data_IF_516834397751
#
_entry.id   IF_516834397751
#
_cell.length_a   1.000
_cell.length_b   1.000
_cell.length_c   1.000
_cell.angle_alpha   90.00
_cell.angle_beta   90.00
_cell.angle_gamma   90.00
#
_symmetry.space_group_name_H-M   'P 1'
#
loop_
_entity.id
_entity.type
_entity.pdbx_description
1 polymer ?
#
# COMPACT_ATOMS: atom_id res chain seq x y z
N UNK A 1 9.48 6.73 -20.19
CA UNK A 1 8.03 7.11 -20.27
C UNK A 1 7.71 8.34 -19.35
N UNK A 2 7.40 8.24 -18.25
CA UNK A 2 6.92 9.83 -17.08
C UNK A 2 7.70 11.07 -18.11
N UNK A 3 8.91 10.88 -17.83
CA UNK A 3 9.46 12.36 -18.68
C UNK A 3 8.92 12.85 -20.08
N UNK A 4 8.74 12.11 -20.95
CA UNK A 4 7.79 11.83 -22.02
C UNK A 4 7.00 12.69 -22.14
N UNK A 5 5.91 11.72 -21.18
CA UNK A 5 4.35 12.18 -21.10
C UNK A 5 4.64 13.67 -20.46
N UNK A 6 5.59 13.70 -19.20
CA UNK A 6 5.24 15.18 -18.65
C UNK A 6 5.88 16.74 -20.44
N UNK A 7 6.81 16.33 -21.18
CA UNK A 7 7.09 16.99 -22.16
C UNK A 7 5.58 17.57 -22.89
N UNK A 8 5.03 16.46 -22.92
CA UNK A 8 3.96 16.60 -23.94
C UNK A 8 2.90 17.21 -23.62
N UNK A 9 2.69 17.16 -22.08
CA UNK A 9 1.39 18.19 -21.12
C UNK A 9 2.02 19.58 -20.96
N UNK A 10 3.27 20.14 -20.83
CA UNK A 10 4.22 21.08 -21.12
C UNK A 10 3.52 21.92 -21.63
N UNK A 11 3.82 20.76 -23.24
CA UNK A 11 3.61 21.88 -24.35
C UNK A 11 2.15 21.73 -25.44
N UNK A 12 1.40 21.33 -24.67
CA UNK A 12 -0.03 21.47 -24.93
C UNK A 12 -0.60 22.98 -24.44
N UNK A 13 -0.70 23.57 -25.50
CA UNK A 13 -1.46 24.61 -25.35
C UNK A 13 -2.51 24.67 -25.43
N UNK A 14 -3.47 23.83 -25.43
CA UNK A 14 -4.80 24.08 -24.89
C UNK A 14 -4.97 23.68 -23.20
N UNK A 15 -4.24 22.90 -22.78
CA UNK A 15 -4.44 22.94 -21.22
C UNK A 15 -4.01 24.19 -20.73
N UNK A 16 -5.29 24.58 -19.84
CA UNK A 16 -5.49 25.44 -18.71
C UNK A 16 -4.31 25.23 -17.75
N UNK A 17 -3.97 26.35 -16.68
CA UNK A 17 -3.41 26.27 -15.69
C UNK A 17 -4.64 26.58 -14.36
N UNK A 18 -5.76 26.31 -14.83
CA UNK A 18 -6.82 26.83 -13.52
C UNK A 18 -6.81 25.95 -12.40
N UNK A 19 -7.49 25.92 -11.21
CA UNK A 19 -7.79 25.28 -10.35
C UNK A 19 -8.71 23.98 -11.27
N UNK A 20 -8.47 22.84 -10.42
CA UNK A 20 -9.41 21.39 -10.64
C UNK A 20 -10.25 21.47 -9.75
N UNK A 21 -11.29 20.79 -10.04
CA UNK A 21 -12.72 20.76 -9.30
C UNK A 21 -11.98 20.03 -7.93
N UNK A 22 -13.22 20.10 -6.94
CA UNK A 22 -12.86 19.82 -5.60
C UNK A 22 -12.35 18.27 -5.21
N UNK A 23 -13.07 17.54 -5.81
CA UNK A 23 -12.79 16.00 -6.08
C UNK A 23 -11.89 15.38 -6.99
N UNK A 24 -10.42 16.62 -7.61
CA UNK A 24 -10.07 16.08 -8.67
C UNK A 24 -10.53 16.44 -9.83
N UNK A 25 -9.55 15.74 -11.21
CA UNK A 25 -9.39 16.03 -12.49
C UNK A 25 -10.64 14.36 -12.89
N UNK A 26 -12.17 14.38 -13.07
CA UNK A 26 -13.08 13.53 -13.27
C UNK A 26 -12.24 12.55 -14.19
N UNK A 27 -11.60 12.48 -15.16
CA UNK A 27 -10.65 11.47 -15.61
C UNK A 27 -10.04 10.55 -15.23
N UNK A 28 -9.18 11.30 -14.81
CA UNK A 28 -8.08 10.79 -13.37
C UNK A 28 -8.87 9.71 -12.20
N UNK A 29 -10.00 10.52 -11.85
CA UNK A 29 -10.68 9.67 -10.39
C UNK A 29 -11.37 8.61 -11.15
N UNK A 30 -11.57 8.64 -12.39
CA UNK A 30 -12.46 7.45 -12.96
C UNK A 30 -11.42 6.23 -13.53
N UNK A 31 -10.36 7.01 -14.26
CA UNK A 31 -9.28 5.85 -15.15
C UNK A 31 -8.47 5.23 -13.58
N UNK A 32 -8.30 6.04 -12.36
CA UNK A 32 -7.52 5.11 -10.67
C UNK A 32 -9.20 4.53 -10.59
N UNK A 33 -10.16 5.01 -10.49
CA UNK A 33 -11.10 3.29 -10.64
C UNK A 33 -11.24 2.33 -11.31
N UNK A 34 -11.03 2.64 -12.20
CA UNK A 34 -11.20 1.63 -13.40
C UNK A 34 -9.57 0.73 -13.34
N UNK A 35 -8.57 0.95 -12.66
CA UNK A 35 -7.00 0.54 -12.70
C UNK A 35 -7.17 -0.50 -11.59
N UNK A 36 -8.17 0.29 -10.73
CA UNK A 36 -8.05 -0.78 -8.97
C UNK A 36 -9.19 -1.42 -9.32
N UNK A 37 -10.54 -1.50 -9.87
CA UNK A 37 -11.38 -2.26 -10.03
C UNK A 37 -11.82 -2.92 -10.98
N UNK A 38 -11.29 -2.77 -11.98
CA UNK A 38 -11.42 -3.28 -13.30
C UNK A 38 -12.60 -2.81 -14.68
N UNK A 39 -12.51 -2.66 -15.55
CA UNK A 39 -13.62 -1.54 -16.21
C UNK A 39 -14.73 -2.35 -16.16
N UNK A 40 -14.82 -3.42 -16.08
CA UNK A 40 -16.04 -4.22 -16.13
C UNK A 40 -16.76 -4.89 -14.91
N UNK A 41 -15.77 -4.14 -14.01
CA UNK A 41 -16.24 -3.82 -12.18
C UNK A 41 -18.00 -3.65 -12.24
N UNK A 42 -18.80 -4.57 -11.33
CA UNK A 42 -20.51 -4.14 -11.34
C UNK A 42 -20.58 -2.84 -10.67
N UNK A 43 -19.67 -2.43 -9.43
CA UNK A 43 -19.39 -1.46 -8.77
C UNK A 43 -19.60 -0.27 -9.73
N UNK A 44 -18.72 0.02 -10.52
CA UNK A 44 -18.71 1.14 -11.78
C UNK A 44 -19.82 0.67 -12.47
N UNK A 45 -20.26 -0.09 -13.14
CA UNK A 45 -21.56 0.14 -13.81
C UNK A 45 -22.62 0.40 -13.16
N UNK A 46 -22.88 -0.28 -12.15
CA UNK A 46 -24.04 0.04 -11.19
C UNK A 46 -23.76 1.68 -10.61
N UNK A 47 -22.92 2.33 -10.85
CA UNK A 47 -22.48 3.92 -10.59
C UNK A 47 -22.49 4.02 -8.44
N UNK A 48 -21.73 2.66 -8.21
CA UNK A 48 -21.68 2.94 -7.02
C UNK A 48 -20.37 2.46 -6.23
N UNK A 49 -19.17 2.80 -7.29
CA UNK A 49 -17.90 2.74 -6.83
C UNK A 49 -17.38 4.58 -7.79
N UNK A 50 -16.33 5.71 -6.88
CA UNK A 50 -15.98 6.21 -7.24
C UNK A 50 -14.98 7.37 -6.79
N UNK A 51 -14.26 7.71 -7.60
CA UNK A 51 -12.98 8.36 -6.90
C UNK A 51 -12.76 9.64 -6.22
N UNK A 52 -12.01 10.07 -5.23
CA UNK A 52 -11.60 11.46 -4.98
C UNK A 52 -10.23 11.57 -5.07
N UNK A 53 -9.47 12.61 -5.84
CA UNK A 53 -8.47 12.79 -6.25
C UNK A 53 -7.79 13.62 -4.14
N UNK A 54 -6.45 12.73 -4.30
CA UNK A 54 -5.38 13.28 -2.81
C UNK A 54 -4.02 13.74 -3.34
N UNK A 55 -3.36 14.38 -2.28
CA UNK A 55 -2.40 14.61 -1.82
C UNK A 55 -1.64 13.33 -1.63
N UNK A 56 -1.66 12.25 -2.97
CA UNK A 56 -0.95 11.38 -2.80
C UNK A 56 -1.30 9.85 -1.86
N UNK A 57 -1.19 8.87 -1.56
CA UNK A 57 -1.45 7.92 -0.72
C UNK A 57 -2.03 8.32 0.40
N UNK A 58 -0.90 9.11 1.12
CA UNK A 58 -1.32 9.81 2.61
C UNK A 58 -2.35 10.51 3.15
N UNK A 59 -2.77 11.51 1.58
CA UNK A 59 -3.74 11.69 1.44
C UNK A 59 -4.93 11.38 1.44
N UNK A 60 -5.04 10.45 0.66
CA UNK A 60 -6.22 9.51 0.87
C UNK A 60 -6.62 8.75 2.27
N UNK A 61 -5.22 7.94 2.57
CA UNK A 61 -5.52 7.62 4.07
C UNK A 61 -6.31 8.30 5.11
N UNK A 62 -6.07 9.70 4.54
CA UNK A 62 -6.37 10.79 5.69
C UNK A 62 -7.64 11.15 5.33
N UNK A 63 -8.14 11.45 4.15
CA UNK A 63 -9.58 11.66 3.94
C UNK A 63 -10.71 10.35 4.15
N UNK A 64 -10.04 9.31 4.44
CA UNK A 64 -10.98 8.67 4.21
C UNK A 64 -10.59 8.28 5.89
N UNK A 65 -9.98 8.34 6.78
CA UNK A 65 -9.92 8.11 7.80
C UNK A 65 -11.08 9.34 8.42
N UNK A 66 -11.04 10.53 8.09
CA UNK A 66 -12.02 12.14 8.23
C UNK A 66 -13.43 11.39 8.14
N UNK A 67 -13.07 10.80 7.13
CA UNK A 67 -14.88 10.13 6.42
C UNK A 67 -15.28 9.29 7.83
N UNK A 68 -14.43 8.22 7.98
CA UNK A 68 -14.81 7.52 8.83
C UNK A 68 -15.13 8.15 10.14
N UNK A 69 -14.31 9.03 11.11
CA UNK A 69 -14.37 9.80 12.28
C UNK A 69 -15.76 10.18 12.60
N UNK A 70 -16.39 11.22 11.33
CA UNK A 70 -17.11 11.73 11.33
C UNK A 70 -18.55 11.32 10.70
N UNK A 71 -18.49 9.90 10.46
CA UNK A 71 -19.67 9.57 9.71
C UNK A 71 -19.95 8.25 9.75
N UNK A 72 -18.87 7.70 9.69
CA UNK A 72 -19.00 5.95 10.33
C UNK A 72 -19.44 5.64 11.61
N UNK A 73 -20.61 5.84 12.29
CA UNK A 73 -20.84 5.27 13.74
C UNK A 73 -21.31 4.05 13.50
N UNK A 74 -20.60 3.64 14.76
CA UNK A 74 -20.86 2.10 15.67
C UNK A 74 -21.31 2.11 17.22
N UNK A 75 -22.48 2.09 17.06
CA UNK A 75 -23.37 1.89 18.35
C UNK A 75 -23.79 3.34 19.74
N UNK A 76 -23.63 4.37 18.63
CA UNK A 76 -23.85 5.82 19.23
C UNK A 76 -22.24 6.31 19.52
N UNK A 77 -21.05 5.34 19.29
CA UNK A 77 -19.41 5.85 19.41
C UNK A 77 -19.28 6.64 17.70
N UNK A 78 -18.89 7.73 17.90
CA UNK A 78 -18.32 8.10 16.30
C UNK A 78 -16.91 7.07 15.96
N UNK A 79 -16.85 6.54 14.76
CA UNK A 79 -15.86 5.86 14.81
C UNK A 79 -15.14 4.64 15.88
N UNK A 80 -15.59 3.40 15.53
CA UNK A 80 -15.01 2.19 16.27
C UNK A 80 -14.08 1.83 16.52
N UNK A 81 -13.26 0.38 16.87
CA UNK A 81 -11.82 0.36 16.79
C UNK A 81 -11.18 0.12 15.42
N UNK A 82 -10.09 0.77 15.11
CA UNK A 82 -9.14 0.57 13.40
C UNK A 82 -7.96 -0.37 13.67
N UNK A 83 -8.13 -1.37 13.05
CA UNK A 83 -7.22 -2.23 13.01
C UNK A 83 -6.18 -1.83 12.31
N UNK A 84 -5.24 -2.43 12.41
CA UNK A 84 -3.49 -2.17 11.74
C UNK A 84 -3.08 -3.87 11.72
N UNK A 85 -2.06 -4.14 10.75
CA UNK A 85 -1.39 -4.99 10.81
C UNK A 85 0.02 -5.14 11.37
N UNK A 86 0.56 -6.07 12.56
CA UNK A 86 1.63 -5.67 13.20
C UNK A 86 2.52 -6.74 12.62
N UNK A 87 4.00 -6.22 11.90
CA UNK A 87 4.02 -4.87 11.93
C UNK A 87 2.94 -4.16 10.82
N UNK A 88 3.15 -2.80 11.07
CA UNK A 88 2.69 -1.71 9.86
C UNK A 88 3.59 -0.82 9.32
N UNK A 89 3.60 0.13 8.24
CA UNK A 89 4.23 1.29 8.37
C UNK A 89 3.67 2.12 9.16
N UNK A 90 5.21 3.06 9.60
CA UNK A 90 4.95 3.46 10.66
C UNK A 90 4.38 4.85 9.94
N UNK A 91 3.79 5.64 9.25
CA UNK A 91 2.92 6.26 9.07
C UNK A 91 1.23 6.51 8.75
N UNK A 92 0.84 5.31 8.72
CA UNK A 92 -0.51 5.11 8.78
C UNK A 92 -1.42 5.06 9.83
N UNK A 93 -0.58 4.72 11.10
CA UNK A 93 -1.45 5.03 12.27
C UNK A 93 -1.17 6.51 13.06
N UNK A 94 -0.08 7.12 12.55
CA UNK A 94 0.33 8.50 12.70
C UNK A 94 -1.02 9.18 11.87
N UNK A 95 -1.42 9.06 11.16
CA UNK A 95 -2.35 9.68 9.79
C UNK A 95 -3.54 9.56 10.53
N UNK A 96 -4.53 8.27 10.83
CA UNK A 96 -5.12 7.86 11.88
C UNK A 96 -5.96 8.93 12.78
N UNK A 97 -4.39 8.70 13.67
CA UNK A 97 -4.14 9.84 15.10
C UNK A 97 -4.68 11.02 14.61
N UNK A 98 -3.91 11.33 13.45
CA UNK A 98 -4.30 12.89 13.11
C UNK A 98 -5.56 12.89 12.32
N UNK A 99 -6.22 12.40 12.08
CA UNK A 99 -7.85 12.16 11.88
C UNK A 99 -8.47 12.27 13.31
N UNK A 100 -7.74 12.18 14.26
CA UNK A 100 -9.11 11.98 15.36
C UNK A 100 -9.43 10.83 15.68
N UNK A 101 -9.04 9.44 15.16
CA UNK A 101 -8.87 8.47 15.36
C UNK A 101 -8.20 7.68 16.52
N UNK A 102 -8.71 7.96 18.08
CA UNK A 102 -8.28 7.30 18.57
C UNK A 102 -7.89 5.89 19.43
N UNK A 103 -9.22 5.04 18.97
CA UNK A 103 -8.81 3.51 19.13
C UNK A 103 -7.95 3.10 18.30
N UNK A 104 -6.92 2.65 18.08
CA UNK A 104 -5.73 2.09 17.15
C UNK A 104 -5.30 0.66 17.98
N UNK A 105 -5.85 -0.80 17.32
CA UNK A 105 -5.22 -1.69 17.63
C UNK A 105 -4.78 -2.18 16.60
N UNK A 106 -4.38 -3.41 16.65
CA UNK A 106 -3.05 -4.38 15.62
C UNK A 106 -3.98 -5.85 15.74
N UNK A 107 -3.61 -6.28 14.12
CA UNK A 107 -3.37 -7.78 14.04
C UNK A 107 -2.72 -7.93 13.88
N UNK A 108 -2.16 -9.84 13.96
CA UNK A 108 -1.18 -10.49 14.04
C UNK A 108 -1.09 -10.60 12.38
N UNK A 109 0.09 -10.64 11.47
CA UNK A 109 -0.12 -10.59 10.41
C UNK A 109 1.38 -11.25 9.94
N UNK A 110 2.46 -10.86 10.66
CA UNK A 110 3.86 -11.23 10.51
C UNK A 110 4.21 -12.34 11.65
N UNK A 111 4.58 -13.64 10.84
CA UNK A 111 5.13 -14.69 12.31
C UNK A 111 6.47 -14.85 12.07
N UNK A 112 7.36 -14.74 13.37
CA UNK A 112 8.40 -14.37 13.35
C UNK A 112 9.54 -15.71 12.82
N UNK A 113 8.83 -17.00 13.52
CA UNK A 113 9.52 -18.23 13.26
C UNK A 113 8.98 -18.55 12.17
N UNK A 114 8.37 -18.23 11.07
CA UNK A 114 7.98 -18.67 9.30
C UNK A 114 8.93 -17.75 9.17
N UNK A 115 9.06 -16.59 9.17
CA UNK A 115 9.29 -15.50 8.54
C UNK A 115 8.56 -14.81 7.57
N UNK A 116 7.00 -14.92 7.98
CA UNK A 116 6.15 -14.58 6.71
C UNK A 116 4.94 -14.22 7.26
N UNK A 117 4.00 -14.32 6.27
CA UNK A 117 2.43 -13.96 7.09
C UNK A 117 1.97 -15.39 7.39
N UNK A 118 1.08 -15.34 8.25
CA UNK A 118 0.29 -16.60 9.06
C UNK A 118 -0.74 -15.94 8.86
N UNK A 119 -2.08 -16.70 8.59
CA UNK A 119 -3.62 -16.56 8.32
C UNK A 119 -3.94 -16.72 9.83
N UNK A 120 -4.00 -17.74 10.36
CA UNK A 120 -4.49 -18.27 11.51
C UNK A 120 -4.34 -17.37 12.79
N UNK A 121 -3.80 -16.35 12.94
CA UNK A 121 -3.08 -15.38 13.93
C UNK A 121 -4.31 -14.23 13.56
N UNK A 122 -4.15 -14.18 12.57
CA UNK A 122 -5.07 -13.08 12.00
C UNK A 122 -6.78 -13.50 12.35
N UNK A 123 -7.02 -14.39 11.74
CA UNK A 123 -8.43 -14.57 11.64
C UNK A 123 -8.71 -14.65 13.34
N UNK A 124 -8.18 -15.65 13.86
CA UNK A 124 -8.15 -14.82 15.53
C UNK A 124 -8.51 -13.71 16.16
N UNK A 125 -7.70 -12.90 15.77
CA UNK A 125 -7.90 -11.68 15.90
C UNK A 125 -9.25 -10.66 15.16
N UNK A 126 -9.43 -10.98 14.00
CA UNK A 126 -10.91 -10.57 13.66
C UNK A 126 -11.76 -11.01 14.27
N UNK A 127 -11.49 -12.54 14.35
CA UNK A 127 -12.96 -13.06 14.98
C UNK A 127 -13.40 -12.63 16.39
N UNK A 128 -12.86 -11.94 17.26
CA UNK A 128 -12.65 -10.90 18.73
C UNK A 128 -12.66 -9.48 18.14
N UNK A 129 -12.57 -9.34 17.12
CA UNK A 129 -12.78 -7.57 16.72
C UNK A 129 -14.66 -7.07 16.95
N UNK A 130 -14.79 -6.28 17.56
CA UNK A 130 -16.21 -5.56 17.70
C UNK A 130 -16.53 -5.60 16.21
N UNK A 131 -17.61 -5.92 16.06
CA UNK A 131 -18.37 -5.39 14.67
C UNK A 131 -18.50 -4.05 14.64
N UNK A 132 -18.37 -3.98 12.97
CA UNK A 132 -18.57 -3.00 12.84
C UNK A 132 -16.80 -2.09 12.66
N UNK A 133 -15.93 -2.42 13.58
CA UNK A 133 -14.78 -2.58 13.73
C UNK A 133 -13.86 -2.23 12.10
N UNK A 134 -13.01 -1.18 11.75
CA UNK A 134 -12.34 -1.07 10.46
C UNK A 134 -11.46 -1.88 10.56
N UNK A 135 -10.42 -2.18 9.32
CA UNK A 135 -9.76 -3.39 9.19
C UNK A 135 -9.02 -2.96 7.97
N UNK A 136 -7.65 -2.21 7.74
CA UNK A 136 -6.79 -1.87 7.44
C UNK A 136 -6.19 -3.08 6.74
N UNK A 137 -6.36 -3.28 5.79
CA UNK A 137 -5.70 -4.02 4.74
C UNK A 137 -4.88 -4.01 3.63
N UNK A 138 -3.44 -3.99 3.27
CA UNK A 138 -3.00 -3.91 2.15
C UNK A 138 -3.48 -4.91 1.03
N UNK A 139 -3.87 -4.60 0.28
CA UNK A 139 -4.23 -4.53 -1.25
C UNK A 139 -3.06 -5.89 -1.70
N UNK A 140 -1.94 -5.60 -1.99
CA UNK A 140 -0.33 -6.22 -2.21
C UNK A 140 0.80 -5.02 -1.89
N UNK A 141 1.94 -5.82 -1.65
CA UNK A 141 3.32 -5.20 -1.41
C UNK A 141 2.88 -4.76 0.32
N UNK A 142 2.81 -5.85 0.92
CA UNK A 142 2.43 -5.12 2.47
C UNK A 142 3.83 -4.46 2.70
N UNK A 143 3.57 -3.49 3.65
CA UNK A 143 4.46 -2.38 4.36
C UNK A 143 4.27 -2.79 5.65
N UNK A 144 5.66 -3.30 6.41
CA UNK A 144 7.06 -3.27 5.29
C UNK A 144 7.22 -4.72 5.50
N UNK A 145 6.66 -5.44 5.52
CA UNK A 145 7.03 -6.82 6.14
C UNK A 145 7.48 -7.30 4.06
N UNK A 146 6.52 -7.42 3.09
CA UNK A 146 6.96 -7.50 1.63
C UNK A 146 5.90 -8.59 2.09
N UNK A 147 5.66 -9.86 2.90
CA UNK A 147 5.08 -11.42 2.63
C UNK A 147 3.42 -10.76 2.51
N UNK A 148 2.98 -11.74 1.50
CA UNK A 148 1.58 -11.64 0.85
C UNK A 148 1.04 -13.13 1.40
N UNK A 149 -0.46 -12.53 1.80
CA UNK A 149 -1.31 -13.86 1.59
C UNK A 149 -2.11 -14.60 0.53
N UNK A 150 -1.80 -15.79 0.73
CA UNK A 150 -2.43 -16.42 -1.03
C UNK A 150 -3.69 -15.94 -1.17
N UNK A 151 -4.46 -15.91 -2.24
CA UNK A 151 -5.64 -16.08 -2.91
C UNK A 151 -6.84 -17.13 -1.86
N UNK A 152 -6.09 -17.94 -1.26
CA UNK A 152 -7.04 -19.18 0.00
C UNK A 152 -6.90 -18.17 1.10
N UNK A 153 -5.81 -17.79 1.59
CA UNK A 153 -6.25 -16.74 2.94
C UNK A 153 -7.04 -15.30 2.37
N UNK A 154 -7.05 -14.60 1.22
CA UNK A 154 -8.08 -13.75 1.13
C UNK A 154 -9.22 -14.28 1.39
N UNK A 155 -9.76 -15.89 0.67
CA UNK A 155 -11.02 -15.58 0.78
C UNK A 155 -11.11 -16.52 2.30
N UNK A 156 -10.72 -16.53 3.06
CA UNK A 156 -10.54 -16.84 4.56
C UNK A 156 -11.41 -15.55 5.66
N UNK A 157 -10.15 -14.68 5.25
CA UNK A 157 -10.63 -13.34 5.81
C UNK A 157 -11.60 -12.90 5.52
N UNK A 158 -12.24 -12.86 3.94
CA UNK A 158 -13.32 -11.84 3.60
C UNK A 158 -14.52 -12.50 4.44
N UNK A 159 -14.52 -14.40 4.42
CA UNK A 159 -15.75 -14.79 5.47
C UNK A 159 -15.62 -14.29 6.76
N UNK A 160 -14.77 -14.08 7.25
CA UNK A 160 -14.49 -13.76 8.57
C UNK A 160 -14.99 -12.34 8.53
N UNK A 161 -14.55 -11.40 7.57
CA UNK A 161 -14.91 -10.21 7.64
C UNK A 161 -16.65 -9.75 7.75
N UNK A 162 -17.19 -10.76 6.77
CA UNK A 162 -18.54 -10.78 6.40
C UNK A 162 -19.21 -11.38 7.18
N UNK A 163 -19.08 -12.00 7.92
CA UNK A 163 -19.93 -12.74 8.98
C UNK A 163 -19.72 -12.15 10.59
N UNK A 164 -18.75 -10.95 10.69
CA UNK A 164 -18.08 -10.36 11.51
C UNK A 164 -18.84 -8.69 11.31
N UNK A 165 -19.04 -8.59 10.13
CA UNK A 165 -19.37 -7.52 10.30
C UNK A 165 -18.17 -6.02 10.26
N UNK A 166 -17.45 -6.52 9.82
CA UNK A 166 -15.71 -6.19 9.84
C UNK A 166 -15.81 -5.02 8.31
N UNK A 167 -15.56 -4.01 8.52
CA UNK A 167 -15.24 -2.88 7.37
C UNK A 167 -14.19 -2.70 6.93
N UNK A 168 -13.49 -3.38 5.60
CA UNK A 168 -12.39 -3.05 5.10
C UNK A 168 -11.90 -1.62 4.87
N UNK A 169 -10.46 -1.34 4.86
CA UNK A 169 -10.19 -0.37 4.53
C UNK A 169 -8.65 -0.90 3.56
N UNK A 170 -8.87 -0.77 2.35
CA UNK A 170 -7.24 -1.23 1.66
C UNK A 170 -6.87 -0.07 1.35
N UNK A 171 -5.37 -0.37 1.26
CA UNK A 171 -4.26 0.58 1.27
C UNK A 171 -3.42 -0.55 -0.61
N UNK A 172 -3.52 0.66 -1.29
CA UNK A 172 -2.97 0.17 -2.10
C UNK A 172 -1.79 1.11 -2.94
N UNK A 173 -0.86 0.96 -2.08
CA UNK A 173 0.25 2.45 -2.64
C UNK A 173 1.43 1.85 -3.56
N UNK A 174 1.41 0.90 -4.57
CA UNK A 174 2.42 0.56 -5.29
C UNK A 174 1.76 -0.15 -6.38
N UNK A 175 0.65 -0.16 -6.79
CA UNK A 175 -0.23 -1.03 -7.86
C UNK A 175 0.76 -1.59 -8.84
N UNK A 176 0.97 -3.08 -8.91
CA UNK A 176 1.56 -3.21 -10.19
C UNK A 176 3.06 -3.54 -9.62
N UNK A 177 3.37 -3.18 -8.99
CA UNK A 177 4.81 -3.45 -8.26
C UNK A 177 5.18 -4.24 -7.25
N UNK A 178 4.11 -5.53 -7.21
CA UNK A 178 3.90 -6.63 -6.01
C UNK A 178 4.44 -7.55 -6.97
N UNK A 179 3.41 -8.19 -8.30
CA UNK A 179 3.29 -8.96 -9.10
C UNK A 179 3.54 -8.34 -10.79
N UNK A 180 4.31 -7.41 -10.76
CA UNK A 180 4.41 -7.01 -12.13
C UNK A 180 3.15 -6.77 -12.99
N UNK A 181 2.03 -7.24 -12.44
CA UNK A 181 0.92 -6.69 -13.29
C UNK A 181 -0.37 -6.20 -12.16
N UNK A 182 -0.84 -5.08 -12.60
CA UNK A 182 -1.91 -4.20 -11.92
C UNK A 182 -2.81 -4.68 -11.40
N UNK A 183 -3.38 -5.37 -11.84
CA UNK A 183 -4.73 -6.76 -12.09
C UNK A 183 -4.73 -7.15 -11.03
N UNK A 184 -3.12 -8.26 -10.99
CA UNK A 184 -3.19 -9.16 -10.04
C UNK A 184 -2.80 -8.42 -8.37
N UNK A 185 -2.08 -7.27 -8.48
CA UNK A 185 -2.14 -6.80 -7.22
C UNK A 185 -3.32 -5.86 -6.47
N UNK A 186 -4.47 -6.04 -7.33
CA UNK A 186 -5.95 -5.62 -6.98
C UNK A 186 -6.81 -7.05 -6.76
N UNK A 187 -6.37 -7.97 -6.94
CA UNK A 187 -6.83 -9.27 -6.85
C UNK A 187 -7.77 -9.09 -5.74
N UNK A 188 -7.29 -8.96 -4.40
CA UNK A 188 -7.83 -8.83 -3.13
C UNK A 188 -8.68 -7.91 -3.27
N UNK A 189 -9.01 -6.91 -3.15
CA UNK A 189 -9.40 -5.55 -3.35
C UNK A 189 -10.71 -5.55 -4.08
N UNK A 190 -10.76 -6.21 -5.79
CA UNK A 190 -11.38 -6.75 -6.29
C UNK A 190 -12.62 -7.61 -6.21
N UNK A 191 -11.59 -9.04 -5.00
CA UNK A 191 -12.39 -9.96 -4.80
C UNK A 191 -13.54 -9.53 -3.88
N UNK A 192 -13.37 -8.60 -2.66
CA UNK A 192 -13.94 -7.88 -1.78
C UNK A 192 -14.88 -7.63 -2.52
N UNK A 193 -15.06 -6.42 -3.07
CA UNK A 193 -15.95 -5.75 -4.27
C UNK A 193 -17.42 -6.88 -4.93
N UNK A 194 -16.49 -8.07 -5.18
CA UNK A 194 -17.58 -9.36 -5.41
C UNK A 194 -18.62 -9.46 -4.96
N UNK A 195 -17.58 -9.70 -3.47
CA UNK A 195 -18.67 -10.36 -2.66
C UNK A 195 -19.61 -9.27 -1.98
N UNK A 196 -19.56 -8.17 -2.66
CA UNK A 196 -20.56 -6.83 -2.08
C UNK A 196 -20.31 -6.40 -0.93
N UNK A 197 -19.13 -5.97 -0.60
CA UNK A 197 -18.40 -4.90 1.00
C UNK A 197 -18.75 -3.87 -0.09
N UNK A 198 -18.94 -2.86 0.79
CA UNK A 198 -18.56 -1.69 1.17
C UNK A 198 -17.26 -1.67 1.70
N UNK A 199 -16.38 -0.44 1.16
CA UNK A 199 -14.98 -0.42 1.36
C UNK A 199 -14.89 0.72 0.88
N UNK A 200 -13.75 1.55 1.32
CA UNK A 200 -12.57 2.46 1.00
C UNK A 200 -11.55 1.61 0.82
N UNK A 201 -10.57 2.22 -0.19
CA UNK A 201 -9.26 2.02 -0.83
C UNK A 201 -8.46 3.36 -0.70
N UNK A 202 -6.81 3.41 -0.55
CA UNK A 202 -6.13 4.65 -0.37
C UNK A 202 -5.22 4.44 -1.67
N UNK A 203 -5.17 4.85 -2.60
CA UNK A 203 -4.17 4.31 -3.68
C UNK A 203 -3.16 5.71 -3.88
N UNK A 204 -1.56 5.16 -4.37
CA UNK A 204 -0.98 6.12 -4.50
C UNK A 204 -0.28 6.31 -5.65
N UNK A 205 -0.18 7.17 -6.35
CA UNK A 205 0.72 7.29 -7.94
C UNK A 205 2.48 7.47 -7.56
N UNK A 206 2.77 7.45 -6.52
CA UNK A 206 3.87 7.79 -6.40
C UNK A 206 5.00 7.10 -7.09
N UNK A 207 5.27 6.00 -6.73
CA UNK A 207 6.10 4.98 -6.82
C UNK A 207 6.07 4.29 -7.90
N UNK A 208 4.75 3.82 -8.31
CA UNK A 208 4.27 2.90 -9.95
C UNK A 208 4.91 4.05 -10.98
N UNK A 209 4.42 4.98 -10.91
CA UNK A 209 4.65 6.15 -12.04
C UNK A 209 6.07 6.94 -11.93
N UNK A 210 6.89 7.45 -10.16
CA UNK A 210 7.70 7.48 -9.99
C UNK A 210 7.53 9.17 -9.85
N UNK A 211 6.41 9.51 -9.54
CA UNK A 211 5.38 10.72 -9.20
C UNK A 211 5.83 11.16 -7.68
N UNK A 212 6.59 11.25 -7.19
CA UNK A 212 6.62 11.32 -5.60
C UNK A 212 6.48 12.91 -5.38
N UNK A 213 6.92 14.01 -6.06
CA UNK A 213 7.09 15.09 -6.17
C UNK A 213 5.55 15.87 -5.96
N UNK A 214 4.87 15.35 -7.44
CA UNK A 214 3.37 15.25 -7.54
C UNK A 214 2.49 15.31 -6.76
N UNK A 215 2.76 14.48 -5.62
CA UNK A 215 1.45 14.13 -5.09
C UNK A 215 0.43 13.57 -5.37
N UNK A 216 0.14 12.37 -6.01
CA UNK A 216 -0.76 11.66 -6.92
C UNK A 216 -1.22 10.72 -6.17
N UNK A 217 -2.99 10.72 -5.72
CA UNK A 217 -3.37 9.64 -4.89
C UNK A 217 -4.64 9.75 -5.23
N UNK A 218 -5.57 8.59 -5.21
CA UNK A 218 -7.15 8.32 -4.96
C UNK A 218 -7.51 7.87 -3.91
N UNK A 219 -8.59 8.47 -3.28
CA UNK A 219 -9.61 7.66 -2.05
C UNK A 219 -10.39 6.63 -3.14
N UNK A 220 -10.69 5.92 -3.39
CA UNK A 220 -11.73 4.87 -4.16
C UNK A 220 -12.90 4.80 -2.59
N UNK A 221 -14.12 4.72 -3.46
CA UNK A 221 -15.31 4.33 -2.39
C UNK A 221 -15.84 3.16 -3.16
N UNK A 222 -16.42 2.28 -2.50
CA UNK A 222 -17.42 1.73 -2.96
C UNK A 222 -18.67 1.07 -2.03
N UNK A 223 -19.48 1.66 -2.14
CA UNK A 223 -20.95 1.62 -1.49
C UNK A 223 -21.98 0.89 -1.82
N UNK A 224 -22.72 0.33 -1.09
CA UNK A 224 -23.64 -0.09 -1.05
C UNK A 224 -24.87 -0.04 -2.22
N UNK A 225 -25.28 1.31 -2.36
CA UNK A 225 -25.95 1.92 -3.41
C UNK A 225 -25.88 3.09 -4.33
N UNK A 226 -25.90 3.46 -5.41
CA UNK A 226 -25.12 4.76 -5.75
C UNK A 226 -25.84 6.16 -5.50
N UNK A 227 -27.04 5.86 -5.19
CA UNK A 227 -27.90 7.05 -4.25
C UNK A 227 -26.80 7.64 -3.03
N UNK A 228 -25.64 6.90 -2.62
CA UNK A 228 -25.19 7.10 -1.68
C UNK A 228 -23.42 7.80 -1.68
N UNK A 229 -23.08 7.69 -3.25
CA UNK A 229 -22.13 7.82 -3.81
C UNK A 229 -22.02 9.70 -3.65
N UNK A 230 -23.11 10.26 -4.09
CA UNK A 230 -23.11 11.40 -4.61
C UNK A 230 -22.75 12.04 -3.14
N UNK A 231 -23.72 11.29 -2.22
CA UNK A 231 -23.59 11.90 -0.47
C UNK A 231 -22.39 12.09 -0.08
N UNK A 232 -21.76 10.68 -0.11
CA UNK A 232 -19.90 10.63 0.55
C UNK A 232 -19.11 11.86 -0.32
N UNK A 233 -19.28 11.69 -1.78
CA UNK A 233 -18.37 12.65 -1.97
C UNK A 233 -18.67 14.30 -1.97
N UNK A 234 -19.98 14.53 -1.57
CA UNK A 234 -19.97 15.80 -1.50
C UNK A 234 -19.45 15.86 0.23
N UNK A 235 -19.63 15.22 1.00
CA UNK A 235 -18.98 15.18 2.24
C UNK A 235 -17.31 15.31 2.25
N UNK A 236 -16.91 14.57 1.19
CA UNK A 236 -15.67 14.43 0.90
C UNK A 236 -14.65 16.12 0.33
N UNK A 237 -15.78 16.25 -0.95
CA UNK A 237 -15.31 17.61 -1.22
C UNK A 237 -14.99 19.06 0.07
N UNK A 238 -16.19 18.91 1.34
CA UNK A 238 -16.07 19.79 2.24
C UNK A 238 -14.66 19.50 2.99
N UNK A 239 -14.29 17.90 3.18
CA UNK A 239 -13.50 17.47 3.80
C UNK A 239 -11.94 18.10 2.99
N UNK A 240 -12.19 17.91 1.80
CA UNK A 240 -10.78 18.35 0.77
C UNK A 240 -10.72 20.10 0.37
N UNK A 241 -11.85 20.34 0.77
CA UNK A 241 -11.30 21.99 0.60
C UNK A 241 -11.06 22.85 1.72
N UNK A 242 -11.50 21.96 2.89
CA UNK A 242 -10.68 22.33 4.31
C UNK A 242 -9.28 21.67 4.41
N UNK A 243 -8.89 20.76 4.02
CA UNK A 243 -7.42 20.04 4.09
C UNK A 243 -6.39 20.83 3.28
N UNK A 244 -6.90 20.73 1.85
CA UNK A 244 -6.17 21.20 0.98
C UNK A 244 -6.44 21.91 -0.29
N UNK A 245 -7.65 22.57 0.20
CA UNK A 245 -8.44 23.64 -1.13
C UNK A 245 -8.80 22.77 -2.51
N UNK A 246 -7.82 22.01 -3.18
CA UNK A 246 -7.60 21.32 -4.43
C UNK A 246 -6.79 20.60 -4.87
N UNK A 247 -6.79 19.75 -5.20
CA UNK A 247 -5.50 18.71 -5.24
C UNK A 247 -5.20 19.41 -6.92
N UNK A 248 -3.45 19.08 -6.93
CA UNK A 248 -2.91 19.74 -7.86
C UNK A 248 -2.72 18.61 -9.20
N UNK A 249 -2.44 19.51 -10.07
CA UNK A 249 -3.29 18.83 -11.92
C UNK A 249 -2.07 18.07 -12.48
N UNK A 250 -0.72 18.56 -12.38
CA UNK A 250 0.08 17.88 -13.21
C UNK A 250 0.34 16.30 -13.44
N UNK A 251 0.26 15.65 -12.04
CA UNK A 251 0.65 14.12 -12.42
C UNK A 251 -0.86 13.39 -12.69
N UNK A 252 -1.36 13.92 -11.93
CA UNK A 252 -3.32 13.35 -12.64
C UNK A 252 -3.40 13.77 -13.77
N UNK A 253 -3.28 14.52 -14.32
CA UNK A 253 -2.58 14.72 -15.96
C UNK A 253 -1.63 13.56 -16.94
N UNK A 254 -0.76 13.34 -16.50
CA UNK A 254 -0.12 12.16 -16.54
C UNK A 254 -0.44 10.96 -16.49
N UNK A 255 -1.19 10.49 -15.44
CA UNK A 255 -1.66 9.00 -14.75
C UNK A 255 -2.79 9.03 -16.05
N UNK A 256 -3.53 9.81 -15.77
CA UNK A 256 -4.86 9.81 -17.03
C UNK A 256 -4.01 9.34 -18.56
N UNK A 257 -3.04 10.66 -19.01
CA UNK A 257 -2.94 10.11 -20.47
C UNK A 257 -2.52 8.69 -20.67
N UNK A 258 -1.53 8.47 -19.74
CA UNK A 258 -0.81 6.75 -19.55
C UNK A 258 -1.93 5.65 -19.39
N UNK A 259 -3.07 6.19 -18.77
CA UNK A 259 -3.89 4.71 -18.49
C UNK A 259 -5.25 4.59 -19.88
N UNK A 260 -5.49 6.15 -20.11
CA UNK A 260 -6.11 6.20 -21.12
C UNK A 260 -5.54 5.76 -22.70
N UNK A 261 -4.18 5.54 -23.27
CA UNK A 261 -3.09 5.42 -23.98
C UNK A 261 -2.77 3.88 -24.11
N UNK A 262 -3.42 2.98 -25.19
CA UNK A 262 -2.87 1.80 -25.05
C UNK A 262 -1.66 1.65 -25.10
N UNK A 263 -0.90 2.50 -26.04
CA UNK A 263 0.89 1.80 -26.39
C UNK A 263 1.14 2.25 -24.83
N UNK A 264 0.66 3.83 -24.26
CA UNK A 264 1.29 4.57 -23.26
C UNK A 264 1.16 3.43 -21.80
N UNK A 265 0.11 2.70 -21.67
CA UNK A 265 -0.23 1.87 -20.65
C UNK A 265 0.22 0.38 -20.77
N UNK A 266 0.96 0.16 -22.37
CA UNK A 266 1.50 -1.18 -22.15
C UNK A 266 3.11 -0.76 -22.36
N UNK A 267 3.44 0.69 -22.48
CA UNK A 267 4.81 0.95 -22.29
C UNK A 267 4.85 0.88 -20.56
N UNK A 268 3.70 1.17 -20.02
CA UNK A 268 4.10 1.30 -18.37
C UNK A 268 3.70 0.43 -17.78
N UNK A 269 2.86 -1.23 -18.39
CA UNK A 269 3.11 -2.21 -17.54
C UNK A 269 4.41 -2.91 -17.73
N UNK A 270 4.69 -3.16 -18.73
CA UNK A 270 6.08 -3.52 -19.05
C UNK A 270 7.35 -2.79 -18.25
N UNK A 271 7.08 -1.43 -18.06
CA UNK A 271 8.61 -0.67 -16.93
C UNK A 271 7.80 -1.38 -15.49
N UNK A 272 6.54 -1.71 -15.19
CA UNK A 272 6.23 -2.48 -13.94
C UNK A 272 6.85 -3.51 -14.35
N UNK A 273 6.60 -4.43 -14.93
CA UNK A 273 7.46 -6.02 -15.06
C UNK A 273 8.73 -6.00 -14.63
N UNK A 274 9.49 -5.32 -15.50
CA UNK A 274 11.15 -4.63 -15.44
C UNK A 274 11.13 -4.36 -13.93
N UNK A 275 10.72 -3.61 -13.39
CA UNK A 275 11.42 -3.42 -11.86
C UNK A 275 10.99 -4.28 -10.66
N UNK A 276 9.89 -5.39 -11.09
CA UNK A 276 9.46 -6.24 -10.12
C UNK A 276 10.76 -7.34 -10.84
N UNK A 277 10.77 -7.89 -11.69
CA UNK A 277 11.98 -8.45 -12.26
C UNK A 277 13.53 -8.56 -11.59
N UNK A 278 13.70 -6.96 -11.92
CA UNK A 278 15.39 -6.43 -11.01
C UNK A 278 15.11 -6.88 -9.44
N UNK A 279 14.28 -6.63 -8.52
CA UNK A 279 13.67 -6.51 -7.29
C UNK A 279 13.97 -7.89 -6.98
N UNK A 280 13.06 -8.80 -7.52
CA UNK A 280 13.24 -10.23 -7.25
C UNK A 280 14.72 -10.82 -7.66
N UNK A 281 15.75 -10.22 -8.61
CA UNK A 281 16.85 -10.80 -9.14
C UNK A 281 18.03 -9.98 -7.42
N UNK A 282 17.35 -8.74 -7.40
CA UNK A 282 18.34 -8.66 -6.04
C UNK A 282 18.27 -9.35 -5.02
N UNK A 283 17.04 -10.30 -4.41
CA UNK A 283 16.42 -10.88 -3.74
C UNK A 283 17.03 -12.16 -3.64
N UNK A 284 17.41 -12.48 -4.70
CA UNK A 284 17.89 -14.21 -5.27
C UNK A 284 19.58 -14.03 -5.16
N UNK A 285 20.04 -12.53 -5.31
CA UNK A 285 21.25 -12.63 -5.16
C UNK A 285 22.03 -12.91 -3.99
N UNK A 286 21.01 -11.76 -2.93
CA UNK A 286 21.47 -11.55 -1.83
C UNK A 286 20.97 -12.81 -0.77
N UNK A 287 19.80 -13.77 -0.97
CA UNK A 287 20.38 -14.92 -0.97
C UNK A 287 21.15 -15.97 -1.00
N UNK A 288 21.48 -15.90 -2.12
CA UNK A 288 23.25 -16.50 -2.97
C UNK A 288 24.23 -16.52 -2.33
N UNK A 289 24.40 -14.54 -2.04
CA UNK A 289 25.57 -14.20 -1.20
C UNK A 289 25.78 -14.60 0.22
N UNK A 290 24.35 -14.62 1.05
CA UNK A 290 24.63 -14.98 2.19
C UNK A 290 24.92 -16.37 2.61
N UNK A 291 24.13 -17.55 1.35
CA UNK A 291 24.58 -19.00 1.91
C UNK A 291 26.08 -19.24 1.34
N UNK A 292 26.18 -18.54 0.21
CA UNK A 292 28.34 -18.38 -0.23
C UNK A 292 29.22 -18.13 1.01
N UNK A 293 28.75 -17.15 1.92
CA UNK A 293 29.38 -16.54 3.37
C UNK A 293 28.87 -17.73 4.50
N UNK A 294 27.87 -19.18 4.20
CA UNK A 294 28.13 -20.01 4.94
C UNK A 294 26.92 -19.41 6.34
N UNK A 295 26.24 -18.08 6.11
CA UNK A 295 24.99 -18.07 7.18
C UNK A 295 24.50 -19.11 7.98
N UNK A 296 23.76 -19.42 9.09
CA UNK A 296 23.68 -20.20 9.45
C UNK A 296 22.51 -20.88 9.72
N UNK A 297 21.39 -19.42 9.54
CA UNK A 297 19.82 -19.47 8.94
C UNK A 297 19.62 -20.11 7.49
N UNK A 298 18.44 -20.37 7.40
CA UNK A 298 17.64 -20.07 5.64
C UNK A 298 17.11 -18.71 5.57
N UNK A 299 17.34 -18.28 4.82
CA UNK A 299 17.15 -17.16 3.88
C UNK A 299 15.90 -17.10 2.90
N UNK A 300 15.48 -18.21 2.68
CA UNK A 300 14.50 -18.38 1.46
C UNK A 300 13.37 -17.61 1.72
N UNK A 301 13.30 -16.91 2.70
CA UNK A 301 11.83 -16.21 3.46
C UNK A 301 12.15 -14.80 2.35
N UNK A 302 13.46 -14.47 2.08
CA UNK A 302 13.93 -12.97 1.27
C UNK A 302 13.11 -13.21 -0.03
N UNK A 303 12.92 -14.46 -0.60
CA UNK A 303 12.44 -14.86 -1.97
C UNK A 303 11.17 -14.71 -2.21
N UNK A 304 10.84 -15.60 -1.35
CA UNK A 304 9.48 -15.49 -1.20
C UNK A 304 8.64 -14.49 -0.65
N UNK A 305 9.13 -13.14 -0.34
CA UNK A 305 8.50 -11.97 0.16
C UNK A 305 8.46 -11.00 -1.12
N UNK A 306 7.18 -10.35 -1.38
CA UNK A 306 7.50 -9.42 -2.65
C UNK A 306 7.49 -8.06 -2.45
N UNK A 307 7.38 -7.14 -3.66
CA UNK A 307 7.19 -5.86 -3.45
C UNK A 307 8.64 -4.88 -3.62
N UNK A 308 8.33 -3.77 -2.55
CA UNK A 308 9.79 -3.09 -2.60
C UNK A 308 10.73 -3.48 -1.45
N UNK A 309 9.91 -3.75 -0.33
CA UNK A 309 10.41 -4.32 0.98
C UNK A 309 10.93 -5.71 1.39
N UNK A 310 11.69 -6.01 2.66
CA UNK A 310 11.94 -7.15 2.81
C UNK A 310 12.07 -6.72 4.37
N UNK A 311 11.29 -7.88 5.09
CA UNK A 311 11.57 -8.24 6.39
C UNK A 311 12.67 -9.37 6.64
N UNK A 312 13.53 -9.22 6.96
CA UNK A 312 14.91 -9.92 7.08
C UNK A 312 14.54 -11.26 8.46
N UNK A 313 14.22 -10.41 9.25
CA UNK A 313 13.99 -11.58 10.70
C UNK A 313 15.30 -10.91 11.94
N UNK A 314 15.74 -10.25 11.21
CA UNK A 314 17.45 -9.65 12.19
C UNK A 314 16.56 -9.40 13.85
N UNK A 315 17.46 -9.20 14.27
CA UNK A 315 16.91 -8.76 15.86
C UNK A 315 16.81 -7.76 15.73
N UNK A 316 16.96 -6.65 16.84
CA UNK A 316 16.79 -4.65 17.28
C UNK A 316 18.13 -5.15 17.32
N UNK A 317 18.89 -6.01 18.04
CA UNK A 317 20.81 -5.85 18.28
C UNK A 317 21.42 -5.69 17.04
N UNK A 318 20.82 -7.15 16.60
CA UNK A 318 21.61 -7.15 15.05
C UNK A 318 21.61 -5.98 14.37
N UNK A 319 20.29 -5.08 14.01
CA UNK A 319 20.08 -4.00 13.09
C UNK A 319 20.85 -2.76 14.02
N UNK A 320 20.83 -2.54 15.17
CA UNK A 320 21.64 -1.62 15.97
C UNK A 320 23.29 -2.00 15.56
N UNK A 321 23.66 -2.93 15.62
CA UNK A 321 24.80 -3.23 15.17
C UNK A 321 25.13 -3.17 13.55
N UNK A 322 24.14 -3.25 12.80
CA UNK A 322 24.22 -2.93 11.21
C UNK A 322 24.74 -1.67 10.94
N UNK A 323 23.64 -0.53 11.99
CA UNK A 323 23.67 0.80 11.48
C UNK A 323 24.89 1.66 12.52
N UNK A 324 25.23 1.22 13.61
CA UNK A 324 26.48 1.76 14.38
C UNK A 324 28.00 1.28 13.64
N UNK A 325 27.80 -0.07 13.59
CA UNK A 325 29.56 -0.77 13.00
C UNK A 325 29.29 -0.95 11.23
N UNK A 326 28.42 -1.18 10.55
CA UNK A 326 28.48 -1.43 9.38
C UNK A 326 28.10 -0.47 8.46
N UNK A 327 27.36 0.99 8.69
CA UNK A 327 26.88 1.76 8.48
C UNK A 327 25.13 1.54 7.53
N UNK A 328 24.69 0.47 7.52
CA UNK A 328 23.81 -0.13 7.06
C UNK A 328 22.69 0.13 7.56
N UNK A 329 22.01 1.54 7.10
CA UNK A 329 20.96 2.40 7.97
C UNK A 329 19.21 1.34 7.58
N UNK A 330 18.85 0.88 8.38
CA UNK A 330 17.28 0.13 8.49
C UNK A 330 16.74 0.38 9.67
N UNK A 331 15.17 0.20 9.80
CA UNK A 331 14.58 0.83 10.81
C UNK A 331 14.44 -0.48 11.79
N UNK A 332 14.42 0.17 13.00
CA UNK A 332 14.53 -1.32 14.43
C UNK A 332 14.22 -2.57 13.67
N UNK A 333 12.47 -2.39 13.17
CA UNK A 333 11.94 -3.72 12.52
C UNK A 333 12.38 -4.87 11.95
N UNK A 334 14.14 -4.39 11.12
CA UNK A 334 14.62 -5.42 10.63
C UNK A 334 14.06 -5.56 8.86
N UNK A 335 13.28 -4.28 8.88
CA UNK A 335 12.66 -4.43 7.44
C UNK A 335 13.38 -3.48 6.06
N UNK A 336 13.62 -3.71 5.54
CA UNK A 336 14.83 -3.47 3.81
C UNK A 336 13.47 -2.96 2.96
N UNK A 337 14.41 -1.71 2.43
CA UNK A 337 14.09 -1.36 0.95
C UNK A 337 14.51 -2.08 -0.15
N UNK A 338 14.38 -3.30 -0.44
CA UNK A 338 15.18 -3.88 -1.48
C UNK A 338 15.81 -3.38 -2.32
N UNK A 339 14.86 -2.11 -3.16
CA UNK A 339 15.03 -1.35 -4.20
C UNK A 339 16.23 -0.46 -3.89
N UNK A 340 16.73 -0.43 -3.08
CA UNK A 340 17.69 0.89 -2.35
C UNK A 340 19.28 -0.12 -2.92
N UNK A 341 19.24 -1.86 -2.48
CA UNK A 341 20.08 -2.06 -2.47
C UNK A 341 20.64 -2.53 -3.99
N UNK A 342 21.83 -2.13 -4.51
CA UNK A 342 22.63 -2.24 -6.03
C UNK A 342 23.32 -3.52 -5.89
N UNK A 343 23.99 -3.33 -7.43
CA UNK A 343 24.99 -4.53 -7.71
C UNK A 343 25.89 -3.89 -7.00
N UNK A 344 26.29 -2.58 -6.48
CA UNK A 344 27.95 -2.25 -6.28
C UNK A 344 27.88 -2.35 -4.65
N UNK A 345 26.40 -2.39 -3.31
CA UNK A 345 26.16 -2.98 -2.33
C UNK A 345 25.96 -4.00 -2.10
N UNK A 346 25.56 -5.03 -2.74
CA UNK A 346 24.63 -6.00 -2.22
C UNK A 346 26.11 -6.86 -1.58
N UNK A 347 27.40 -6.88 -1.96
CA UNK A 347 27.81 -7.78 -0.97
C UNK A 347 28.60 -7.34 0.13
N UNK A 348 28.45 -5.57 0.40
CA UNK A 348 28.79 -5.05 1.38
C UNK A 348 27.10 -4.94 2.73
N UNK A 349 26.24 -5.29 1.91
CA UNK A 349 25.03 -5.60 2.79
C UNK A 349 24.82 -7.00 3.08
N UNK A 350 25.26 -8.11 2.31
CA UNK A 350 25.58 -9.47 3.10
C UNK A 350 26.30 -9.73 3.63
N UNK A 351 27.83 -9.60 3.74
CA UNK A 351 29.01 -9.38 4.60
C UNK A 351 28.27 -8.86 6.06
N UNK A 352 28.06 -7.74 6.10
CA UNK A 352 27.33 -6.91 7.09
C UNK A 352 26.04 -7.77 7.80
N UNK A 353 25.43 -8.20 6.84
CA UNK A 353 24.27 -8.92 7.45
C UNK A 353 24.94 -10.59 8.36
N UNK A 354 25.83 -10.90 7.60
CA UNK A 354 26.65 -12.46 8.10
C UNK A 354 27.69 -12.30 9.33
N UNK A 355 28.30 -10.56 9.47
CA UNK A 355 28.84 -10.02 10.94
C UNK A 355 27.44 -10.12 11.92
N UNK A 356 26.39 -9.41 11.36
CA UNK A 356 25.47 -9.55 12.65
C UNK A 356 24.85 -10.32 12.66
N UNK A 357 24.62 -11.70 12.17
CA UNK A 357 24.04 -12.67 12.74
C UNK A 357 25.02 -13.99 13.08
N UNK A 358 26.50 -13.51 12.96
CA UNK A 358 27.68 -14.39 13.59
C UNK A 358 28.56 -14.03 14.87
N UNK A 359 28.62 -12.63 14.66
CA UNK A 359 29.25 -11.86 16.03
C UNK A 359 28.21 -12.26 17.24
N UNK A 360 29.14 -12.35 18.32
CA UNK A 360 28.48 -12.21 19.54
C UNK A 360 28.56 -10.50 20.20
N UNK A 361 27.12 -10.49 20.54
CA UNK A 361 26.76 -9.13 19.80
C UNK A 361 27.03 -8.97 21.45
N UNK A 362 27.24 -9.44 22.50
CA UNK A 362 27.13 -9.20 24.21
C UNK A 362 28.53 -8.26 24.19
N UNK A 363 29.46 -8.11 23.42
CA UNK A 363 30.60 -7.22 23.52
C UNK A 363 30.70 -6.25 23.40
N UNK A 364 29.48 -5.66 22.59
CA UNK A 364 28.94 -4.25 22.25
C UNK A 364 27.87 -3.33 22.90
N UNK A 365 27.66 -3.65 24.04
CA UNK A 365 26.64 -3.44 24.71
C UNK A 365 27.35 -2.07 25.44
N UNK A 366 28.13 -1.45 25.06
CA UNK A 366 29.05 -0.07 25.27
C UNK A 366 28.53 1.12 24.69
#
# INVERSE_FOLDING_TARGET
MTRKVMLQICSDPTLTLDYLPTLGLPEFTRSATELALGRDSPAIRENRAGGVQTLGGTGAIRLGAELLQRWYNVGGARCGPVYLSSPSGGSVAATLQGAGISDIRSYRYWDPDKKGFSVEPLLEDLEVAPEQSVIVLYASAHCPTGAEPSHADWKQIAEVMMRRRLFPFFLLPCQGLCWGDPAQDAWSLRYFVSLGFELLCAQSFSTNFGLYSDRVGSLLLVLKHSSLLLAVQSQAASLVHSLWSRPPGGGARLVTMVLNNPALLAEWKEGLRVMVERGMLIREKLKERLRMLGIPEFWDHVTQQRGLYCCTGLTEEQVQFLVMRCHVYLPASGCVNVTAISGRTLDHVAESIYLAVTSDLQEYRH
#
